data_IF_314564669422
#
_entry.id   IF_314564669422
#
_cell.length_a   1.000
_cell.length_b   1.000
_cell.length_c   1.000
_cell.angle_alpha   90.00
_cell.angle_beta   90.00
_cell.angle_gamma   90.00
#
_symmetry.space_group_name_H-M   'P 1'
#
loop_
_entity.id
_entity.type
_entity.pdbx_description
1 polymer ?
#
# COMPACT_ATOMS: atom_id res chain seq x y z
N UNK A 1 0.00 15.67 -5.36
CA UNK A 1 1.52 14.93 -4.99
C UNK A 1 0.98 14.03 -3.71
N UNK A 2 0.98 13.08 -3.23
CA UNK A 2 1.27 12.47 -2.13
C UNK A 2 2.36 11.92 -2.26
N UNK A 3 3.48 11.98 -1.70
CA UNK A 3 4.43 10.86 -1.65
C UNK A 3 4.65 10.61 -0.59
N UNK A 4 3.91 9.41 0.10
CA UNK A 4 4.86 8.70 1.02
C UNK A 4 5.69 7.47 0.73
N UNK A 5 7.26 8.26 1.29
CA UNK A 5 8.42 8.13 1.63
C UNK A 5 8.33 7.37 1.92
N UNK A 6 8.18 6.97 3.44
CA UNK A 6 7.87 5.97 4.04
C UNK A 6 7.79 4.28 3.73
N UNK A 7 6.89 4.06 2.52
CA UNK A 7 6.87 2.83 2.44
C UNK A 7 7.32 2.72 0.39
N UNK A 8 8.26 3.45 0.23
CA UNK A 8 9.33 2.98 -0.58
C UNK A 8 10.39 2.08 -0.88
N UNK A 9 10.21 0.91 -1.32
CA UNK A 9 11.84 0.14 -1.26
C UNK A 9 11.40 -1.24 -2.35
N UNK A 10 12.65 -1.94 -2.56
CA UNK A 10 12.11 -3.02 -3.53
C UNK A 10 11.38 -4.25 -3.39
N UNK A 11 10.72 -4.18 -4.31
CA UNK A 11 9.82 -5.22 -4.35
C UNK A 11 10.03 -6.67 -3.63
N UNK A 12 9.52 -7.50 -3.23
CA UNK A 12 10.06 -8.84 -2.41
C UNK A 12 10.72 -8.23 -1.41
N UNK A 13 11.45 -7.41 -0.91
CA UNK A 13 12.27 -6.90 0.23
C UNK A 13 11.30 -6.42 1.43
N UNK A 14 10.33 -4.86 0.80
CA UNK A 14 9.94 -4.35 1.87
C UNK A 14 8.70 -4.54 2.23
N UNK A 15 8.77 -4.69 3.55
CA UNK A 15 7.40 -5.04 4.48
C UNK A 15 6.82 -3.58 4.90
N UNK A 16 5.11 -3.71 4.96
CA UNK A 16 4.33 -2.73 5.85
C UNK A 16 4.89 -2.84 7.01
N UNK A 17 4.67 -2.12 8.29
CA UNK A 17 5.09 -1.70 10.02
C UNK A 17 3.83 -2.97 10.01
N UNK A 18 4.38 -3.64 11.62
CA UNK A 18 3.58 -4.60 12.08
C UNK A 18 2.24 -3.78 12.85
N UNK A 19 2.45 -2.51 12.84
CA UNK A 19 1.44 -1.15 13.44
C UNK A 19 0.56 -0.90 12.27
N UNK A 20 0.76 -0.88 11.49
CA UNK A 20 -0.12 0.07 10.13
C UNK A 20 -1.77 -0.25 10.57
N UNK A 21 -2.34 0.67 10.31
CA UNK A 21 -3.64 1.03 10.66
C UNK A 21 -4.38 0.25 9.58
N UNK A 22 -5.23 -0.86 9.72
CA UNK A 22 -5.77 -1.33 8.64
C UNK A 22 -7.36 -1.53 8.51
N UNK A 23 -7.74 -0.54 9.97
CA UNK A 23 -9.14 -0.60 10.79
C UNK A 23 -10.15 0.13 9.55
N UNK A 24 -9.23 0.93 8.46
CA UNK A 24 -9.81 2.06 7.84
C UNK A 24 -10.06 1.32 6.49
N UNK A 25 -11.69 1.48 6.57
CA UNK A 25 -12.41 0.61 5.84
C UNK A 25 -12.42 1.46 3.80
N UNK A 26 -11.86 1.16 3.21
CA UNK A 26 -11.90 1.08 1.73
C UNK A 26 -10.69 1.81 1.37
N UNK A 27 -9.75 2.02 1.94
CA UNK A 27 -8.24 2.08 1.95
C UNK A 27 -7.16 1.41 1.73
N UNK A 28 -7.14 0.43 1.94
CA UNK A 28 -6.09 -0.70 1.84
C UNK A 28 -6.62 -1.53 0.37
N UNK A 29 -5.65 -2.00 -0.25
CA UNK A 29 -5.93 -3.29 -0.72
C UNK A 29 -6.22 -4.43 -0.19
N UNK A 30 -7.11 -5.57 -0.74
CA UNK A 30 -7.49 -6.88 0.26
C UNK A 30 -6.17 -7.54 0.48
N UNK A 31 -5.26 -7.79 0.29
CA UNK A 31 -3.76 -8.22 0.22
C UNK A 31 -2.82 -7.81 1.29
N UNK A 32 -3.09 -5.94 1.71
CA UNK A 32 -2.08 -5.63 2.72
C UNK A 32 -2.33 -6.00 3.98
N UNK A 33 -1.42 -6.52 4.38
CA UNK A 33 -1.49 -6.68 5.56
C UNK A 33 -0.15 -6.73 6.65
N UNK A 34 -0.18 -6.42 8.16
CA UNK A 34 0.80 -6.04 8.86
C UNK A 34 2.02 -7.08 8.57
N UNK A 35 3.35 -6.67 8.96
CA UNK A 35 4.37 -7.31 8.39
C UNK A 35 4.23 -7.51 6.91
N UNK A 36 3.28 -7.83 5.80
CA UNK A 36 3.32 -7.53 4.76
C UNK A 36 4.19 -7.33 3.79
N UNK A 37 4.75 -7.87 2.60
CA UNK A 37 5.37 -7.85 1.07
C UNK A 37 4.73 -6.49 0.79
N UNK A 38 5.47 -5.01 0.76
CA UNK A 38 4.93 -3.80 0.03
C UNK A 38 4.74 -5.17 -1.77
N UNK A 39 3.88 -4.74 -2.16
CA UNK A 39 3.79 -5.10 -3.77
C UNK A 39 3.23 -3.71 -4.48
N UNK A 40 3.61 -4.16 -6.03
CA UNK A 40 2.85 -2.78 -6.92
C UNK A 40 1.48 -3.34 -6.82
N UNK A 41 1.19 -3.66 -6.77
CA UNK A 41 -0.91 -4.40 -7.01
C UNK A 41 -1.09 -3.16 -5.82
N UNK A 42 -0.52 -3.10 -4.71
CA UNK A 42 -1.14 -2.07 -3.26
C UNK A 42 -0.98 -0.64 -4.14
N UNK A 43 0.27 -0.14 -4.75
CA UNK A 43 0.30 1.16 -5.52
C UNK A 43 -0.36 0.88 -6.60
N UNK A 44 -1.25 0.38 -7.36
CA UNK A 44 -1.85 0.65 -8.36
C UNK A 44 -3.27 0.43 -7.69
N UNK A 45 -3.95 -0.22 -6.45
CA UNK A 45 -5.04 0.22 -6.23
C UNK A 45 -5.21 1.64 -5.59
N UNK A 46 -4.21 1.78 -4.94
CA UNK A 46 -4.42 3.39 -4.15
C UNK A 46 -4.10 4.24 -5.50
N UNK A 47 -3.31 4.36 -6.33
CA UNK A 47 -3.31 5.25 -7.82
C UNK A 47 -4.95 5.24 -8.51
N UNK A 48 -5.53 3.99 -8.58
CA UNK A 48 -6.80 3.81 -9.41
C UNK A 48 -7.74 4.28 -8.16
N UNK A 49 -8.03 3.90 -6.72
CA UNK A 49 -8.33 5.05 -6.09
C UNK A 49 -8.97 6.37 -5.85
N UNK A 50 -7.43 7.03 -5.97
CA UNK A 50 -7.38 8.22 -6.07
C UNK A 50 -7.33 8.94 -7.31
N UNK A 51 -7.77 8.19 -8.26
CA UNK A 51 -7.53 9.13 -9.32
C UNK A 51 -8.75 8.90 -10.84
N UNK A 52 -9.01 7.57 -10.63
CA UNK A 52 -9.59 6.58 -11.62
C UNK A 52 -8.96 5.26 -12.46
N UNK A 53 -7.97 5.74 -12.53
CA UNK A 53 -6.70 5.40 -14.03
C UNK A 53 -6.60 4.49 -13.47
N UNK A 54 -6.06 3.58 -14.73
CA UNK A 54 -5.71 2.35 -14.48
C UNK A 54 -3.80 2.22 -14.86
#
# INVERSE_FOLDING_TARGET
>A
VLIDFDWCGEEGTTRYPSDILLEAEGLWHVGVQRGGLIEKVHDRYHFHALTGET
#
